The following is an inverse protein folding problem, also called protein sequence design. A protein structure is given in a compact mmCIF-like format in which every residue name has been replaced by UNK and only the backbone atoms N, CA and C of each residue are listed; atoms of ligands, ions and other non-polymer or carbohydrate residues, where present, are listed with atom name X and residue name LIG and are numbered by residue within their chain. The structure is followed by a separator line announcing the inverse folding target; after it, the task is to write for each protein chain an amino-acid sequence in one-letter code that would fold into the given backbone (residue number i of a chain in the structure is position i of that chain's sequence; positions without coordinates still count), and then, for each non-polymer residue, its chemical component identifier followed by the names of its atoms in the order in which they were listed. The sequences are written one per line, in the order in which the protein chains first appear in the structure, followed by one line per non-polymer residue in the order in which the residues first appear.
data_IF_290696723914
#
_entry.id   IF_290696723914
#
_cell.length_a   1.000
_cell.length_b   1.000
_cell.length_c   1.000
_cell.angle_alpha   90.00
_cell.angle_beta   90.00
_cell.angle_gamma   90.00
#
_symmetry.space_group_name_H-M   'P 1'
#
loop_
_entity.id
_entity.type
_entity.pdbx_description
1 polymer ?
#
# COMPACT_ATOMS: atom_id res chain seq x y z
N UNK A 1 -25.95 16.38 19.56
CA UNK A 1 -25.81 17.29 18.22
C UNK A 1 -26.96 18.39 19.06
N UNK A 2 -28.41 18.17 19.29
CA UNK A 2 -29.00 19.07 19.75
C UNK A 2 -29.91 19.65 18.36
N UNK A 3 -29.98 18.86 17.65
CA UNK A 3 -30.35 19.08 16.23
C UNK A 3 -31.96 18.99 16.04
N UNK A 4 -32.82 20.17 15.28
CA UNK A 4 -34.19 19.96 15.35
C UNK A 4 -34.88 18.66 14.71
N UNK A 5 -36.05 18.40 14.33
CA UNK A 5 -36.14 17.58 13.91
C UNK A 5 -36.52 17.29 12.41
N UNK A 6 -36.34 18.59 11.40
CA UNK A 6 -35.96 18.57 10.34
C UNK A 6 -34.62 18.45 9.75
N UNK A 7 -33.59 18.54 10.53
CA UNK A 7 -32.15 18.48 10.69
C UNK A 7 -32.04 17.28 10.72
N UNK A 8 -32.75 16.62 11.57
CA UNK A 8 -32.36 14.91 12.03
C UNK A 8 -32.95 13.93 10.93
N UNK A 9 -33.95 14.41 9.93
CA UNK A 9 -34.41 14.28 9.03
C UNK A 9 -33.39 14.10 8.00
N UNK A 10 -32.88 15.33 7.49
CA UNK A 10 -32.04 15.20 6.76
C UNK A 10 -30.27 14.35 6.75
N UNK A 11 -30.18 14.59 7.97
CA UNK A 11 -28.89 14.44 8.09
C UNK A 11 -29.12 12.47 8.37
N UNK A 12 -30.00 12.14 8.93
CA UNK A 12 -30.10 10.59 8.98
C UNK A 12 -29.70 10.23 7.58
N UNK A 13 -30.21 10.97 6.56
CA UNK A 13 -30.29 9.94 4.98
C UNK A 13 -29.31 10.29 4.30
N UNK A 14 -28.12 11.40 4.73
CA UNK A 14 -26.98 11.74 4.25
C UNK A 14 -25.84 10.27 5.27
N UNK A 15 -26.47 10.48 6.11
CA UNK A 15 -25.68 9.26 7.64
C UNK A 15 -25.96 7.63 6.83
N UNK A 16 -27.35 7.60 6.45
CA UNK A 16 -27.51 6.05 5.92
C UNK A 16 -26.93 5.62 4.46
N UNK A 17 -26.77 6.82 3.88
CA UNK A 17 -25.75 6.97 2.39
C UNK A 17 -24.27 7.12 3.05
N UNK A 18 -23.67 7.19 3.94
CA UNK A 18 -22.36 6.87 3.91
C UNK A 18 -22.28 5.84 4.74
N UNK A 19 -22.99 5.24 5.36
CA UNK A 19 -22.98 4.08 6.23
C UNK A 19 -22.87 2.80 4.68
N UNK A 20 -24.26 2.86 4.02
CA UNK A 20 -24.41 1.80 2.80
C UNK A 20 -23.41 1.59 1.65
N UNK A 21 -23.17 2.87 1.33
CA UNK A 21 -22.28 3.04 0.22
C UNK A 21 -20.72 2.64 0.26
N UNK A 22 -20.21 3.11 1.98
CA UNK A 22 -18.49 2.82 2.08
C UNK A 22 -18.54 2.24 3.39
N UNK A 23 -18.76 3.11 4.40
CA UNK A 23 -18.47 3.25 5.59
C UNK A 23 -18.60 1.62 6.72
N UNK A 24 -19.59 1.15 6.45
CA UNK A 24 -20.11 -0.28 6.72
C UNK A 24 -19.14 -1.24 6.36
N UNK A 25 -18.11 -0.78 5.26
CA UNK A 25 -17.17 -2.09 4.59
C UNK A 25 -16.10 -2.18 5.54
N UNK A 26 -15.75 -1.22 6.51
CA UNK A 26 -14.68 -1.36 7.66
C UNK A 26 -14.38 -2.36 8.68
N UNK A 27 -13.65 -3.19 7.91
CA UNK A 27 -13.48 -4.65 9.07
C UNK A 27 -13.00 -4.73 10.12
N UNK A 28 -12.75 -3.44 10.70
CA UNK A 28 -12.36 -3.75 11.77
C UNK A 28 -13.31 -2.96 13.35
N UNK A 29 -14.39 -2.66 12.95
CA UNK A 29 -15.81 -2.90 13.38
C UNK A 29 -15.86 -4.34 14.50
N UNK A 30 -16.18 -4.05 15.39
CA UNK A 30 -16.52 -5.29 16.46
C UNK A 30 -18.09 -5.67 16.08
N UNK A 31 -18.21 -6.81 16.23
CA UNK A 31 -19.35 -7.58 15.74
C UNK A 31 -20.67 -7.15 16.42
N UNK A 32 -21.71 -6.50 15.22
CA UNK A 32 -22.63 -5.99 15.73
C UNK A 32 -22.51 -4.72 15.58
N UNK A 33 -21.06 -3.78 15.70
CA UNK A 33 -20.88 -2.52 15.30
C UNK A 33 -20.72 -1.91 13.80
N UNK A 34 -21.64 -0.89 13.49
CA UNK A 34 -21.23 -0.58 12.45
C UNK A 34 -21.43 0.70 12.39
N UNK A 35 -20.89 1.64 11.01
CA UNK A 35 -20.77 2.96 11.31
C UNK A 35 -20.97 4.20 12.01
N UNK A 36 -23.01 3.82 12.07
CA UNK A 36 -23.38 4.86 12.87
C UNK A 36 -23.73 4.91 14.23
N UNK A 37 -23.54 3.63 14.73
CA UNK A 37 -23.15 3.46 16.50
C UNK A 37 -21.60 3.93 16.32
N UNK A 38 -20.31 3.66 15.40
CA UNK A 38 -19.38 3.84 15.84
C UNK A 38 -19.21 5.58 16.28
N UNK A 39 -19.96 6.33 14.84
CA UNK A 39 -19.81 7.48 14.97
C UNK A 39 -20.71 8.56 16.00
N UNK A 40 -22.01 7.86 16.23
CA UNK A 40 -22.23 8.12 17.62
C UNK A 40 -21.67 7.90 18.89
N UNK A 41 -21.09 7.38 19.34
CA UNK A 41 -20.14 6.94 20.64
C UNK A 41 -18.68 7.75 20.18
N UNK A 42 -18.01 7.88 19.06
CA UNK A 42 -17.21 8.95 18.89
C UNK A 42 -17.76 10.06 18.86
N UNK A 43 -18.57 10.66 18.53
CA UNK A 43 -19.00 12.15 19.06
C UNK A 43 -19.37 12.46 20.10
N UNK A 44 -20.31 11.22 21.01
CA UNK A 44 -20.58 11.54 21.97
C UNK A 44 -19.26 11.87 23.19
N UNK A 45 -17.99 11.72 22.58
CA UNK A 45 -16.49 12.01 24.01
C UNK A 45 -16.49 13.28 23.29
N UNK A 46 -16.83 14.04 22.86
CA UNK A 46 -16.79 15.40 23.07
C UNK A 46 -17.71 15.90 23.64
N UNK A 47 -17.14 17.15 24.55
CA UNK A 47 -17.77 17.55 25.66
C UNK A 47 -18.80 18.34 24.97
N UNK A 48 -18.66 19.31 24.39
CA UNK A 48 -19.62 20.76 24.13
C UNK A 48 -20.17 20.24 23.10
N UNK A 49 -21.14 21.03 22.46
CA UNK A 49 -21.89 21.12 21.02
C UNK A 49 -20.90 21.63 20.14
N UNK A 50 -20.22 22.58 20.22
CA UNK A 50 -19.33 22.93 19.09
C UNK A 50 -17.89 22.53 18.30
N UNK A 51 -17.85 21.63 19.83
CA UNK A 51 -16.63 20.39 18.93
C UNK A 51 -17.65 19.38 18.40
N UNK A 52 -18.60 18.76 18.96
CA UNK A 52 -19.26 17.74 17.88
C UNK A 52 -19.29 18.12 16.66
N UNK A 53 -19.95 19.59 16.63
CA UNK A 53 -20.29 20.15 15.13
C UNK A 53 -18.99 20.46 14.22
N UNK A 54 -17.84 20.58 15.00
CA UNK A 54 -16.47 20.48 14.33
C UNK A 54 -16.07 19.24 13.81
N UNK A 55 -16.36 18.17 14.59
CA UNK A 55 -16.00 16.60 14.43
C UNK A 55 -17.36 15.82 13.16
N UNK A 56 -18.17 16.49 13.67
CA UNK A 56 -19.73 15.89 12.24
C UNK A 56 -18.77 16.60 11.09
N UNK A 57 -18.80 17.77 11.21
CA UNK A 57 -18.24 18.29 9.78
C UNK A 57 -17.04 17.96 8.65
N UNK A 58 -16.18 17.49 9.79
CA UNK A 58 -15.02 16.40 9.15
C UNK A 58 -15.41 15.53 8.66
N UNK A 59 -16.27 14.68 9.23
CA UNK A 59 -16.81 13.31 8.59
C UNK A 59 -17.58 13.65 7.37
N UNK A 60 -18.22 14.43 7.11
CA UNK A 60 -18.77 14.93 5.98
C UNK A 60 -18.25 15.53 4.90
N UNK A 61 -17.01 16.16 5.61
CA UNK A 61 -16.49 17.14 4.44
C UNK A 61 -14.72 17.01 4.01
N UNK A 62 -14.26 15.75 4.56
CA UNK A 62 -12.73 16.09 4.51
C UNK A 62 -12.06 14.68 4.95
N UNK A 63 -13.25 13.72 5.28
CA UNK A 63 -13.19 12.20 5.56
C UNK A 63 -12.66 11.55 4.15
N UNK A 64 -11.94 10.98 3.77
CA UNK A 64 -11.87 10.10 2.55
C UNK A 64 -11.72 8.26 2.98
N UNK A 65 -12.71 7.92 2.44
CA UNK A 65 -12.66 6.34 2.64
C UNK A 65 -12.45 5.85 1.57
N UNK A 66 -11.62 4.59 1.49
CA UNK A 66 -11.29 3.89 0.61
C UNK A 66 -11.72 2.50 0.50
N UNK A 67 -12.68 2.29 0.07
CA UNK A 67 -13.43 0.93 -0.28
C UNK A 67 -12.74 -0.20 -0.16
N UNK A 68 -13.15 -1.79 -0.68
CA UNK A 68 -12.83 -2.62 -0.85
C UNK A 68 -12.44 -2.59 -2.34
N UNK A 69 -13.22 -2.34 -2.95
CA UNK A 69 -14.09 -2.02 -4.29
C UNK A 69 -13.00 -1.16 -5.41
N UNK A 70 -12.85 0.11 -4.48
CA UNK A 70 -11.61 0.75 -4.83
C UNK A 70 -10.35 0.69 -5.20
N UNK A 71 -9.71 -0.16 -4.23
CA UNK A 71 -8.48 -0.67 -3.88
C UNK A 71 -8.64 -1.80 -4.92
N UNK A 72 -9.39 -2.82 -5.17
CA UNK A 72 -9.30 -3.56 -5.94
C UNK A 72 -9.00 -3.12 -7.51
N UNK A 73 -10.18 -2.48 -7.88
CA UNK A 73 -10.12 -1.56 -8.95
C UNK A 73 -8.25 -1.24 -9.39
N UNK A 74 -7.77 -0.36 -7.94
CA UNK A 74 -6.55 -0.03 -8.43
C UNK A 74 -5.16 -1.15 -8.78
N UNK A 75 -5.48 -1.94 -7.76
CA UNK A 75 -4.73 -3.58 -7.77
C UNK A 75 -4.52 -4.01 -9.18
N UNK A 76 -6.11 -4.24 -10.00
CA UNK A 76 -6.17 -4.43 -11.16
C UNK A 76 -5.66 -3.63 -12.30
N UNK A 77 -5.59 -2.24 -12.34
CA UNK A 77 -4.79 -1.51 -12.38
C UNK A 77 -3.37 -1.23 -12.73
N UNK A 78 -2.37 -2.31 -12.04
CA UNK A 78 -1.07 -1.88 -11.45
C UNK A 78 -0.71 -2.68 -12.62
N UNK A 79 -0.77 -3.69 -13.28
CA UNK A 79 -0.21 -4.20 -14.64
C UNK A 79 -0.27 -3.57 -15.49
N UNK A 80 -1.63 -3.16 -16.30
CA UNK A 80 -1.99 -2.73 -17.59
C UNK A 80 -1.34 -1.66 -17.44
N UNK A 81 -1.12 -0.88 -16.40
CA UNK A 81 -0.41 0.55 -16.53
C UNK A 81 1.29 0.93 -16.18
N UNK A 82 1.63 0.01 -15.61
CA UNK A 82 3.11 0.35 -15.36
C UNK A 82 3.93 -1.35 -15.81
N UNK A 83 3.23 -2.50 -15.04
CA UNK A 83 4.02 -3.85 -15.59
C UNK A 83 4.12 -3.92 -17.29
N UNK A 84 2.95 -3.90 -17.64
CA UNK A 84 3.10 -4.34 -19.65
C UNK A 84 3.54 -3.58 -20.41
N UNK A 85 3.23 -2.38 -19.95
CA UNK A 85 3.63 -0.98 -21.24
C UNK A 85 5.42 -1.28 -21.25
N UNK A 86 6.10 -1.64 -19.46
CA UNK A 86 7.55 -1.84 -19.66
C UNK A 86 8.12 -3.00 -19.85
N UNK A 87 7.21 -4.19 -19.94
CA UNK A 87 7.81 -5.14 -20.59
C UNK A 87 7.74 -5.23 -22.21
N UNK A 88 6.65 -4.27 -22.80
CA UNK A 88 6.22 -3.93 -23.92
C UNK A 88 7.53 -3.50 -24.54
N UNK A 89 8.07 -1.87 -24.00
CA UNK A 89 9.12 -1.31 -24.36
C UNK A 89 10.14 -2.23 -24.18
N UNK A 90 10.33 -2.56 -23.12
CA UNK A 90 11.87 -3.41 -23.59
C UNK A 90 11.86 -4.78 -24.41
N UNK A 91 10.63 -5.10 -24.96
CA UNK A 91 11.20 -6.02 -26.10
C UNK A 91 10.90 -5.51 -27.12
N UNK A 92 10.53 -3.98 -27.74
CA UNK A 92 10.84 -3.48 -28.79
C UNK A 92 12.37 -3.13 -28.68
N UNK A 93 12.75 -2.89 -27.80
CA UNK A 93 14.33 -1.82 -27.78
C UNK A 93 15.28 -3.76 -27.56
N UNK A 94 14.94 -4.01 -27.15
CA UNK A 94 15.80 -5.60 -27.53
C UNK A 94 15.40 -6.20 -28.84
N UNK A 95 14.74 -6.04 -29.64
CA UNK A 95 14.80 -6.82 -31.15
C UNK A 95 14.14 -5.85 -31.93
N UNK A 96 15.10 -5.48 -33.16
CA UNK A 96 15.06 -4.45 -34.10
C UNK A 96 13.61 -5.02 -35.09
N UNK A 97 13.21 -5.87 -35.02
CA UNK A 97 12.39 -6.60 -35.92
C UNK A 97 11.01 -6.12 -35.10
N UNK A 98 11.19 -6.14 -33.60
CA UNK A 98 9.46 -5.27 -33.49
C UNK A 98 9.47 -3.43 -33.11
N UNK A 99 8.75 -3.27 -33.94
CA UNK A 99 8.93 -1.50 -33.51
C UNK A 99 7.80 -1.60 -32.45
N UNK A 100 7.69 -0.60 -31.56
CA UNK A 100 7.47 -0.13 -30.38
C UNK A 100 5.91 0.40 -30.18
N UNK A 101 5.64 0.73 -31.48
CA UNK A 101 4.00 0.97 -31.50
C UNK A 101 3.19 -0.36 -31.92
N UNK A 102 3.63 -1.69 -32.60
CA UNK A 102 3.16 -2.65 -32.90
C UNK A 102 3.04 -3.44 -31.36
N UNK A 103 2.41 -2.80 -30.78
CA UNK A 103 2.19 -3.42 -29.21
C UNK A 103 1.21 -5.08 -29.24
N UNK A 104 0.30 -5.22 -30.39
CA UNK A 104 -0.63 -6.15 -30.58
C UNK A 104 0.61 -7.79 -30.89
N UNK A 105 1.93 -7.12 -31.87
CA UNK A 105 2.86 -8.22 -32.44
C UNK A 105 3.44 -8.55 -31.30
N UNK A 106 3.89 -7.71 -30.61
CA UNK A 106 5.14 -7.88 -29.11
C UNK A 106 4.65 -8.79 -28.05
N UNK A 107 2.89 -8.74 -28.00
CA UNK A 107 2.62 -9.18 -26.97
C UNK A 107 2.09 -10.88 -27.49
N UNK A 108 2.06 -10.97 -28.65
CA UNK A 108 2.25 -12.35 -29.34
C UNK A 108 3.29 -12.93 -29.53
N UNK A 109 4.38 -12.32 -29.68
CA UNK A 109 5.84 -13.15 -29.75
C UNK A 109 6.49 -13.54 -28.69
N UNK A 110 7.68 -14.63 -29.04
CA UNK A 110 8.03 -15.34 -28.01
C UNK A 110 9.23 -14.70 -26.93
N UNK A 111 9.48 -13.48 -27.16
CA UNK A 111 10.23 -12.85 -26.66
C UNK A 111 9.46 -11.86 -25.46
N UNK A 112 8.64 -11.26 -25.94
CA UNK A 112 7.60 -10.95 -24.95
C UNK A 112 7.10 -12.15 -24.08
N UNK A 113 6.42 -13.19 -24.19
CA UNK A 113 5.93 -14.13 -23.56
C UNK A 113 7.12 -14.65 -22.29
N UNK A 114 8.03 -14.94 -23.07
CA UNK A 114 9.24 -15.06 -22.08
C UNK A 114 9.70 -14.11 -21.19
N UNK A 115 9.63 -12.92 -21.78
CA UNK A 115 9.90 -12.24 -20.55
C UNK A 115 9.05 -11.44 -19.97
N UNK A 116 7.70 -11.96 -19.89
CA UNK A 116 6.09 -11.92 -19.04
C UNK A 116 6.73 -13.41 -18.05
N UNK A 117 7.02 -14.73 -18.54
CA UNK A 117 7.31 -15.34 -17.67
C UNK A 117 8.54 -15.01 -16.70
N UNK A 118 9.63 -14.47 -17.10
CA UNK A 118 10.93 -13.63 -16.33
C UNK A 118 10.49 -13.12 -15.19
N UNK A 119 9.04 -12.42 -14.89
CA UNK A 119 9.05 -11.73 -14.45
C UNK A 119 8.33 -12.44 -12.97
N UNK A 120 8.82 -11.77 -11.75
CA UNK A 120 8.44 -12.10 -10.41
C UNK A 120 7.44 -11.18 -9.69
N UNK A 121 6.57 -11.44 -9.25
CA UNK A 121 5.89 -10.57 -8.51
C UNK A 121 5.73 -10.85 -7.07
N UNK A 122 6.19 -10.22 -6.12
CA UNK A 122 6.22 -10.37 -4.43
C UNK A 122 5.27 -8.85 -3.66
N UNK A 123 4.41 -9.51 -2.45
CA UNK A 123 3.89 -8.90 -1.69
C UNK A 123 4.85 -8.02 -0.81
N UNK A 124 4.79 -6.70 -0.65
CA UNK A 124 5.55 -6.31 0.31
C UNK A 124 5.13 -6.43 1.81
N UNK A 125 3.47 -6.15 1.95
CA UNK A 125 2.97 -6.60 2.70
C UNK A 125 1.13 -7.52 2.67
N UNK A 126 0.59 -8.04 3.84
CA UNK A 126 -0.48 -8.50 3.67
C UNK A 126 -1.25 -7.18 2.78
N UNK A 127 -1.58 -5.83 2.89
CA UNK A 127 -2.27 -5.50 1.80
C UNK A 127 -1.87 -5.73 0.33
N UNK A 128 -0.92 -6.21 0.01
CA UNK A 128 -0.47 -6.20 -0.78
C UNK A 128 -1.46 -6.96 -2.33
N UNK A 129 -2.36 -7.76 -1.70
CA UNK A 129 -3.68 -8.12 -2.51
C UNK A 129 -2.89 -9.18 -3.42
N UNK A 130 -1.77 -9.95 -3.61
CA UNK A 130 -1.48 -10.36 -4.46
C UNK A 130 -2.36 -11.16 -5.36
N UNK A 131 -3.06 -12.07 -4.69
CA UNK A 131 -4.38 -12.91 -4.68
C UNK A 131 -5.37 -12.10 -6.10
N UNK A 132 -5.56 -11.23 -5.67
CA UNK A 132 -6.46 -10.51 -6.40
C UNK A 132 -5.46 -9.55 -7.59
N UNK A 133 -4.29 -9.01 -7.89
CA UNK A 133 -3.54 -8.87 -8.56
C UNK A 133 -3.73 -10.12 -9.46
N UNK A 134 -3.10 -11.58 -8.93
CA UNK A 134 -3.43 -12.53 -10.30
C UNK A 134 -4.61 -12.48 -10.73
N UNK A 135 -5.76 -12.55 -10.09
CA UNK A 135 -7.27 -12.89 -10.70
C UNK A 135 -7.92 -11.66 -11.35
N UNK A 136 -7.55 -10.75 -11.56
CA UNK A 136 -7.54 -9.66 -12.26
C UNK A 136 -6.77 -9.86 -13.50
N UNK A 137 -5.20 -10.89 -13.44
CA UNK A 137 -5.05 -11.08 -14.99
C UNK A 137 -4.95 -12.25 -15.43
N UNK A 138 -6.02 -12.92 -15.39
CA UNK A 138 -5.71 -14.60 -15.75
C UNK A 138 -5.23 -14.93 -16.71
N UNK A 139 -5.03 -14.29 -17.95
CA UNK A 139 -4.68 -14.74 -18.96
C UNK A 139 -2.93 -14.35 -19.39
N UNK A 140 -2.38 -13.68 -18.34
CA UNK A 140 -1.32 -13.05 -18.27
C UNK A 140 -0.47 -13.72 -17.11
N UNK A 141 -0.65 -13.70 -16.02
CA UNK A 141 0.07 -14.11 -14.65
C UNK A 141 -0.63 -15.34 -14.47
N UNK A 142 0.41 -16.51 -14.14
CA UNK A 142 0.07 -17.61 -13.54
C UNK A 142 0.54 -17.35 -12.27
N UNK A 143 -0.01 -18.64 -11.33
CA UNK A 143 0.68 -18.91 -9.73
C UNK A 143 2.02 -19.05 -9.60
N UNK A 144 2.89 -19.33 -10.74
CA UNK A 144 4.27 -19.40 -10.43
C UNK A 144 4.75 -18.44 -10.88
N UNK A 145 4.45 -17.50 -10.65
CA UNK A 145 5.13 -15.95 -10.92
C UNK A 145 4.51 -14.84 -9.71
N UNK A 146 3.84 -15.83 -8.70
CA UNK A 146 3.21 -13.98 -7.57
C UNK A 146 3.44 -15.03 -6.65
N UNK A 147 4.23 -14.55 -5.39
CA UNK A 147 4.60 -14.72 -4.12
C UNK A 147 3.91 -13.61 -3.15
N UNK A 148 2.99 -14.06 -2.46
CA UNK A 148 2.63 -13.45 -1.09
C UNK A 148 3.66 -12.68 -0.33
N UNK A 149 4.95 -13.26 0.22
CA UNK A 149 5.47 -12.79 0.95
C UNK A 149 7.04 -12.68 0.19
N UNK A 150 7.96 -11.68 0.49
CA UNK A 150 9.53 -12.03 -0.25
C UNK A 150 10.30 -12.73 1.20
N UNK A 151 10.13 -13.49 2.08
CA UNK A 151 10.82 -14.32 2.61
C UNK A 151 10.39 -15.55 1.86
N UNK A 152 11.26 -16.20 1.00
CA UNK A 152 10.85 -17.39 0.72
C UNK A 152 12.25 -18.47 1.00
N UNK A 153 11.09 -19.88 1.39
CA UNK A 153 11.98 -20.92 1.68
C UNK A 153 13.06 -21.36 0.78
N UNK A 154 14.19 -22.20 0.88
CA UNK A 154 14.37 -22.82 -0.58
C UNK A 154 14.06 -23.66 -1.09
N UNK A 155 13.17 -24.51 -0.37
CA UNK A 155 12.87 -25.49 -1.22
C UNK A 155 11.37 -24.57 -2.40
N UNK A 156 10.68 -23.26 -1.83
CA UNK A 156 10.04 -22.75 -2.50
C UNK A 156 10.35 -22.17 -3.03
N UNK A 157 11.76 -21.68 -3.41
CA UNK A 157 12.84 -21.20 -4.70
C UNK A 157 13.27 -21.93 -5.59
N UNK A 158 13.78 -23.56 -5.12
CA UNK A 158 13.75 -24.32 -6.32
C UNK A 158 12.44 -24.57 -6.59
N UNK A 159 11.58 -24.95 -7.18
CA UNK A 159 10.49 -25.17 -7.05
C UNK A 159 9.82 -23.80 -8.22
N UNK A 160 10.10 -22.18 -7.83
CA UNK A 160 9.99 -21.64 -9.20
C UNK A 160 10.92 -21.43 -10.06
N UNK A 161 12.27 -22.18 -10.13
CA UNK A 161 13.18 -22.39 -10.83
C UNK A 161 13.25 -23.38 -12.11
N UNK A 162 12.41 -24.54 -11.34
CA UNK A 162 12.06 -25.75 -11.81
C UNK A 162 11.33 -25.49 -13.22
N UNK A 163 9.59 -24.59 -12.49
CA UNK A 163 8.75 -24.09 -13.56
C UNK A 163 9.25 -23.29 -14.62
N UNK A 164 10.19 -22.43 -14.01
CA UNK A 164 10.71 -21.22 -15.27
C UNK A 164 11.19 -21.68 -16.42
N UNK A 165 12.30 -22.81 -15.55
CA UNK A 165 13.07 -23.41 -16.92
C UNK A 165 11.70 -24.37 -17.60
N UNK A 166 11.01 -24.98 -17.71
CA UNK A 166 10.21 -25.84 -18.23
C UNK A 166 9.36 -24.89 -19.39
N UNK A 167 8.79 -23.33 -18.19
CA UNK A 167 7.69 -23.09 -19.13
C UNK A 167 8.81 -21.49 -20.03
N UNK A 168 9.94 -21.58 -20.01
CA UNK A 168 10.82 -21.02 -21.03
C UNK A 168 11.08 -21.83 -22.10
N UNK A 169 11.22 -23.46 -21.31
CA UNK A 169 11.89 -24.10 -22.81
C UNK A 169 10.54 -24.41 -23.83
N UNK A 170 9.30 -24.68 -23.18
CA UNK A 170 8.28 -24.29 -23.79
C UNK A 170 7.99 -23.04 -24.46
N UNK A 171 8.15 -22.14 -24.31
CA UNK A 171 7.83 -20.87 -25.03
C UNK A 171 9.38 -20.81 -26.00
N UNK A 172 10.41 -20.92 -25.87
CA UNK A 172 11.22 -20.95 -27.11
C UNK A 172 10.89 -21.92 -27.92
N UNK A 173 11.05 -23.59 -27.91
CA UNK A 173 11.01 -25.14 -28.26
C UNK A 173 12.10 -25.43 -28.34
N UNK A 174 13.31 -25.02 -27.34
CA UNK A 174 14.67 -25.69 -27.63
C UNK A 174 14.62 -25.77 -25.33
N UNK A 175 15.58 -26.78 -24.98
CA UNK A 175 15.53 -26.74 -23.67
C UNK A 175 16.51 -25.72 -23.11
N UNK A 176 16.28 -24.88 -22.34
CA UNK A 176 16.60 -23.92 -21.82
C UNK A 176 17.79 -24.82 -20.38
N UNK A 177 18.83 -24.30 -20.17
CA UNK A 177 19.86 -24.84 -19.69
C UNK A 177 19.34 -23.87 -17.88
N UNK A 178 19.34 -24.51 -16.47
CA UNK A 178 18.86 -24.29 -15.56
C UNK A 178 19.79 -22.89 -14.90
N UNK A 179 20.50 -22.71 -15.14
CA UNK A 179 21.57 -21.37 -15.11
C UNK A 179 21.15 -20.07 -15.80
N UNK A 180 20.36 -20.35 -16.97
CA UNK A 180 19.76 -19.49 -17.52
C UNK A 180 18.16 -19.17 -17.27
N UNK A 181 17.41 -20.12 -16.27
CA UNK A 181 16.43 -20.09 -16.05
C UNK A 181 16.76 -19.14 -14.68
N UNK A 182 16.30 -17.87 -15.00
CA UNK A 182 16.49 -16.84 -13.96
C UNK A 182 15.62 -15.44 -14.09
N UNK A 183 15.07 -15.28 -13.14
CA UNK A 183 13.88 -13.93 -13.54
C UNK A 183 14.57 -12.46 -13.68
N UNK A 184 14.33 -12.02 -14.44
CA UNK A 184 14.91 -10.64 -14.83
C UNK A 184 14.27 -9.40 -14.52
N UNK A 185 12.96 -9.51 -13.66
CA UNK A 185 11.84 -8.37 -13.40
C UNK A 185 11.86 -8.89 -12.42
N UNK A 186 11.27 -8.17 -11.06
CA UNK A 186 10.79 -8.34 -10.23
C UNK A 186 10.23 -7.10 -9.60
N UNK A 187 8.59 -7.27 -9.39
CA UNK A 187 7.86 -6.32 -9.32
C UNK A 187 7.35 -6.42 -7.68
N UNK A 188 7.15 -5.56 -7.11
CA UNK A 188 6.91 -5.42 -5.62
C UNK A 188 5.88 -4.56 -5.47
N UNK A 189 4.48 -5.17 -4.96
CA UNK A 189 3.81 -4.56 -4.59
C UNK A 189 2.93 -4.52 -3.06
N UNK A 190 2.46 -3.54 -2.54
CA UNK A 190 1.79 -2.95 -1.84
C UNK A 190 0.73 -1.94 -2.46
N UNK A 191 -0.07 -2.18 -0.85
CA UNK A 191 -1.47 -0.99 -0.50
C UNK A 191 -1.37 0.44 -0.77
N UNK A 192 -0.70 0.82 0.59
CA UNK A 192 -0.86 2.50 0.99
C UNK A 192 0.86 2.82 1.80
N UNK A 193 0.65 3.75 1.20
CA UNK A 193 1.95 4.32 2.08
C UNK A 193 1.72 6.40 2.30
N UNK A 194 1.73 6.48 3.33
CA UNK A 194 1.69 7.97 3.46
C UNK A 194 3.28 8.85 4.15
N UNK A 195 4.18 8.05 4.87
CA UNK A 195 5.41 8.62 4.96
C UNK A 195 6.35 7.88 4.39
N UNK A 196 6.20 6.65 3.71
CA UNK A 196 7.73 6.20 3.05
C UNK A 196 8.54 5.28 4.07
N UNK A 197 8.74 6.10 5.11
CA UNK A 197 9.54 5.66 6.13
C UNK A 197 9.56 4.01 6.68
N UNK A 198 8.72 2.92 6.40
CA UNK A 198 8.67 2.06 6.30
C UNK A 198 8.83 1.33 5.13
N UNK A 199 9.29 1.43 4.24
CA UNK A 199 9.27 1.30 2.70
C UNK A 199 10.84 1.53 2.81
N UNK A 200 11.25 2.44 3.17
CA UNK A 200 13.10 3.17 3.12
C UNK A 200 13.06 4.13 3.99
N UNK A 201 14.40 3.91 4.47
CA UNK A 201 15.07 5.05 5.59
C UNK A 201 16.03 4.71 5.74
N UNK A 202 17.33 5.75 6.42
CA UNK A 202 18.52 5.49 6.84
C UNK A 202 18.39 4.66 8.25
N UNK A 203 19.26 3.58 8.48
CA UNK A 203 19.47 3.35 10.01
C UNK A 203 20.18 3.83 10.74
N UNK A 204 20.35 3.35 11.84
CA UNK A 204 21.35 3.78 12.87
C UNK A 204 22.99 3.75 13.08
N UNK A 205 23.29 2.88 11.82
CA UNK A 205 24.43 3.06 11.39
C UNK A 205 24.97 3.54 9.79
N UNK A 206 23.84 4.13 9.05
CA UNK A 206 24.24 5.02 8.10
C UNK A 206 24.01 3.10 7.26
N UNK A 207 23.39 2.48 7.00
CA UNK A 207 22.66 1.47 6.40
C UNK A 207 21.35 1.53 6.18
N UNK A 208 20.76 1.33 5.33
CA UNK A 208 19.51 1.16 3.97
C UNK A 208 18.68 -0.01 5.40
N UNK A 209 17.76 0.80 5.79
CA UNK A 209 16.20 -0.11 6.28
C UNK A 209 15.48 0.34 6.02
N UNK A 210 14.45 -0.68 5.89
CA UNK A 210 12.57 -0.56 5.14
C UNK A 210 12.58 -1.86 4.32
N UNK A 211 11.46 -2.17 4.20
CA UNK A 211 10.86 -3.16 3.37
C UNK A 211 11.44 -3.54 2.06
N UNK A 212 11.58 -2.01 1.20
CA UNK A 212 12.25 -2.21 -0.39
C UNK A 212 14.51 -2.40 0.19
N UNK A 213 14.87 -2.05 1.08
CA UNK A 213 16.28 -2.02 1.09
C UNK A 213 15.97 -3.41 1.56
N UNK A 214 15.58 -4.01 2.01
CA UNK A 214 15.65 -5.52 2.83
C UNK A 214 15.16 -6.30 1.48
N UNK A 215 14.73 -6.12 0.94
CA UNK A 215 14.16 -7.07 -0.43
C UNK A 215 15.59 -6.94 -1.43
N UNK A 216 15.58 -5.31 -1.45
CA UNK A 216 16.81 -5.22 -2.55
C UNK A 216 18.59 -5.78 -2.21
N UNK A 217 18.59 -5.92 -0.57
CA UNK A 217 19.75 -6.48 0.38
C UNK A 217 19.52 -8.04 -0.64
N UNK A 218 18.42 -8.85 -0.69
CA UNK A 218 18.23 -10.20 -0.73
C UNK A 218 18.41 -10.38 -2.16
N UNK A 219 17.84 -9.80 -2.93
CA UNK A 219 18.23 -9.77 -4.10
C UNK A 219 19.58 -9.54 -4.88
N UNK A 220 20.14 -8.51 -4.15
CA UNK A 220 21.57 -8.08 -4.44
C UNK A 220 22.87 -9.42 -4.00
N UNK A 221 22.25 -10.79 -2.93
CA UNK A 221 22.69 -11.56 -2.56
C UNK A 221 22.79 -12.87 -3.54
N UNK A 222 23.95 -13.63 -3.47
CA UNK A 222 23.44 -14.94 -4.42
C UNK A 222 22.42 -16.14 -3.74
N UNK A 223 22.08 -15.82 -2.77
CA UNK A 223 20.95 -16.75 -1.81
C UNK A 223 19.79 -16.74 -1.87
N UNK A 224 18.88 -17.38 -1.47
CA UNK A 224 17.53 -17.35 -1.61
C UNK A 224 16.91 -16.35 -2.75
N UNK A 225 16.42 -15.22 -2.64
CA UNK A 225 15.55 -14.91 -4.05
C UNK A 225 16.91 -14.30 -4.82
N UNK A 226 17.97 -13.94 -4.54
CA UNK A 226 18.97 -13.15 -5.19
C UNK A 226 19.47 -14.61 -5.82
N UNK A 227 19.47 -16.10 -5.56
CA UNK A 227 19.79 -16.60 -6.65
C UNK A 227 18.74 -16.93 -7.39
N UNK A 228 17.48 -16.92 -7.44
CA UNK A 228 16.60 -16.69 -8.62
C UNK A 228 16.05 -15.85 -9.66
N UNK A 229 17.15 -14.55 -9.59
CA UNK A 229 17.58 -13.48 -10.55
C UNK A 229 18.66 -13.81 -10.70
N UNK A 230 18.78 -12.65 -12.38
CA UNK A 230 20.14 -12.64 -13.23
C UNK A 230 21.00 -12.28 -12.49
N UNK A 231 22.29 -12.15 -12.35
CA UNK A 231 23.21 -11.59 -12.17
C UNK A 231 23.88 -10.40 -12.43
N UNK A 232 22.71 -9.40 -13.91
CA UNK A 232 22.87 -8.36 -14.07
C UNK A 232 22.09 -8.34 -14.69
N UNK A 233 21.34 -6.69 -15.10
CA UNK A 233 20.15 -6.13 -15.53
C UNK A 233 18.69 -6.50 -15.37
N UNK A 234 19.11 -6.70 -14.46
CA UNK A 234 17.77 -7.18 -12.96
C UNK A 234 16.89 -5.86 -12.98
N UNK A 235 15.46 -5.31 -13.17
CA UNK A 235 14.89 -4.52 -13.13
C UNK A 235 14.03 -4.58 -11.99
N UNK A 236 13.85 -4.20 -11.23
CA UNK A 236 12.89 -4.16 -9.85
C UNK A 236 11.73 -2.63 -10.29
N UNK A 237 10.49 -2.72 -10.07
CA UNK A 237 9.38 -2.37 -10.31
C UNK A 237 8.57 -2.29 -8.59
N UNK A 238 8.58 -1.27 -8.22
CA UNK A 238 8.31 -1.23 -6.77
C UNK A 238 6.63 -0.04 -6.90
N UNK A 239 5.37 -0.80 -7.11
CA UNK A 239 4.39 -0.25 -7.71
C UNK A 239 3.38 -0.57 -6.51
N UNK A 240 2.91 0.66 -6.00
CA UNK A 240 2.26 0.69 -4.79
C UNK A 240 0.86 1.50 -5.03
N UNK A 241 -0.13 0.96 -4.75
CA UNK A 241 -1.73 1.10 -5.10
C UNK A 241 -2.22 2.85 -4.69
N UNK A 242 -1.16 3.11 -3.34
CA UNK A 242 -2.07 4.18 -2.97
C UNK A 242 -0.86 5.12 -2.47
N UNK A 243 -0.46 6.28 -2.83
CA UNK A 243 0.67 7.15 -1.66
C UNK A 243 0.03 8.14 -1.76
N UNK A 244 0.70 8.97 -0.45
CA UNK A 244 0.82 10.37 -0.07
C UNK A 244 1.61 11.10 -0.87
N UNK A 245 1.76 12.35 -1.59
CA UNK A 245 3.00 13.09 -1.84
C UNK A 245 3.93 13.33 -0.85
N UNK A 246 4.06 12.77 0.36
CA UNK A 246 4.94 12.95 1.34
C UNK A 246 5.59 11.64 0.74
N UNK A 247 5.27 10.37 1.12
CA UNK A 247 5.76 8.84 0.75
C UNK A 247 6.12 8.94 -0.77
N UNK A 248 5.94 9.44 -1.46
CA UNK A 248 6.25 9.47 -2.97
C UNK A 248 7.93 10.42 -2.91
N UNK A 249 7.93 12.02 -2.24
CA UNK A 249 9.21 12.14 -2.46
C UNK A 249 9.71 11.76 -1.76
N UNK A 250 9.55 11.66 -0.53
CA UNK A 250 10.51 10.26 0.51
C UNK A 250 11.54 9.20 -0.37
N UNK A 251 10.58 8.56 -0.48
CA UNK A 251 10.89 7.13 -1.28
C UNK A 251 11.72 7.41 -2.40
N UNK A 252 11.42 8.01 -3.49
CA UNK A 252 11.68 8.77 -4.60
C UNK A 252 13.38 9.39 -4.36
N UNK A 253 13.68 10.16 -3.25
CA UNK A 253 14.90 10.87 -2.83
C UNK A 253 15.82 9.82 -2.75
N UNK A 254 15.15 8.93 -2.14
CA UNK A 254 16.43 8.05 -1.12
C UNK A 254 16.81 6.64 -1.75
N UNK A 255 15.62 6.14 -2.82
CA UNK A 255 16.27 5.48 -3.88
C UNK A 255 16.98 5.72 -4.77
N UNK A 256 17.50 7.18 -5.43
CA UNK A 256 18.21 7.24 -6.10
C UNK A 256 19.54 6.92 -5.32
N UNK A 257 20.04 6.76 -4.23
CA UNK A 257 21.06 6.56 -3.25
C UNK A 257 21.22 5.24 -2.86
N UNK A 258 19.97 4.23 -3.12
CA UNK A 258 19.91 2.63 -2.66
C UNK A 258 20.72 2.12 -3.76
N UNK A 259 21.77 1.28 -3.33
CA UNK A 259 22.86 0.28 -4.36
C UNK A 259 22.02 -0.53 -4.66
N UNK A 260 21.81 -0.94 -5.76
CA UNK A 260 21.58 -2.16 -6.03
C UNK A 260 22.34 -2.85 -7.67
N UNK A 261 23.31 -3.86 -7.15
CA UNK A 261 24.70 -3.79 -7.96
C UNK A 261 24.30 -5.00 -9.03
N UNK A 262 23.07 -5.65 -9.51
CA UNK A 262 22.50 -6.31 -10.15
C UNK A 262 21.38 -5.83 -11.31
N UNK A 263 21.25 -4.75 -11.00
CA UNK A 263 20.40 -3.51 -12.09
C UNK A 263 19.54 -2.26 -11.84
N UNK A 264 18.82 -1.65 -12.13
CA UNK A 264 17.86 -1.05 -11.87
C UNK A 264 16.40 -1.12 -11.16
N UNK A 265 15.95 -0.05 -10.16
CA UNK A 265 15.07 0.12 -9.11
C UNK A 265 14.45 1.14 -9.94
N UNK A 266 12.90 1.34 -10.08
CA UNK A 266 11.73 1.89 -10.43
C UNK A 266 10.18 2.44 -9.54
N UNK A 267 10.43 3.37 -8.61
CA UNK A 267 9.07 3.42 -8.24
C UNK A 267 7.65 4.10 -9.12
N UNK A 268 6.57 3.37 -8.91
CA UNK A 268 5.79 3.76 -9.51
C UNK A 268 4.24 3.90 -8.13
N UNK A 269 3.11 4.82 -8.20
CA UNK A 269 2.25 4.91 -7.92
C UNK A 269 0.82 4.64 -9.11
N UNK A 270 0.30 4.06 -8.28
CA UNK A 270 -1.21 3.49 -9.29
C UNK A 270 -2.49 5.12 -9.13
N UNK A 271 -2.11 5.30 -7.42
CA UNK A 271 -3.25 6.40 -6.98
C UNK A 271 -2.08 7.10 -6.04
N UNK A 272 -2.63 8.79 -6.18
CA UNK A 272 -1.29 10.07 -5.57
C UNK A 272 -2.75 10.47 -4.98
N UNK A 273 -2.41 10.03 -3.64
CA UNK A 273 -3.05 11.21 -3.04
C UNK A 273 -2.32 12.80 -2.77
N UNK A 274 -3.10 13.71 -3.43
CA UNK A 274 -2.74 14.75 -3.78
C UNK A 274 -2.10 15.51 -2.03
N UNK A 275 -1.32 16.84 -2.15
CA UNK A 275 -0.89 17.51 -1.29
C UNK A 275 -2.38 18.22 -0.51
N UNK A 276 -3.54 18.20 -1.33
CA UNK A 276 -4.51 18.54 -0.72
C UNK A 276 -5.47 18.05 -0.14
N UNK A 277 -5.13 16.78 0.47
CA UNK A 277 -5.55 16.08 1.43
C UNK A 277 -5.30 15.77 2.92
N UNK A 278 -3.32 16.42 3.04
CA UNK A 278 -3.68 16.72 4.41
C UNK A 278 -4.06 17.74 4.60
N UNK A 279 -4.46 17.59 6.07
CA UNK A 279 -5.14 18.39 6.93
C UNK A 279 -4.33 20.06 7.15
N UNK A 280 -4.40 21.24 6.78
CA UNK A 280 -3.72 21.86 7.08
C UNK A 280 -4.80 23.44 8.03
N UNK A 281 -3.96 24.52 8.28
CA UNK A 281 -4.31 25.43 8.76
C UNK A 281 -4.69 26.56 7.20
N UNK A 282 -5.75 27.38 7.52
CA UNK A 282 -6.63 27.47 8.16
C UNK A 282 -7.99 26.44 8.10
N UNK A 283 -7.72 25.90 6.97
CA UNK A 283 -9.29 25.05 6.47
C UNK A 283 -9.35 23.69 7.15
N UNK A 284 -8.90 23.34 8.25
CA UNK A 284 -8.70 22.44 8.87
C UNK A 284 -8.31 22.81 10.62
N UNK A 285 -8.81 24.38 10.78
CA UNK A 285 -8.04 24.46 12.35
C UNK A 285 -9.06 23.88 12.92
N UNK A 286 -10.51 24.13 12.85
CA UNK A 286 -11.26 23.58 13.81
C UNK A 286 -11.10 21.73 14.50
N UNK A 287 -10.70 21.04 13.46
CA UNK A 287 -10.29 19.40 13.69
C UNK A 287 -8.90 19.02 14.51
N UNK A 288 -8.15 20.41 13.50
CA UNK A 288 -6.82 20.55 14.28
C UNK A 288 -6.79 20.69 15.47
N UNK A 289 -7.44 21.67 15.70
CA UNK A 289 -7.73 22.14 17.47
C UNK A 289 -8.26 21.42 18.24
N UNK A 290 -9.17 20.04 17.93
CA UNK A 290 -9.55 19.03 18.45
C UNK A 290 -8.21 18.06 19.05
N UNK A 291 -7.90 17.68 17.59
CA UNK A 291 -7.27 16.62 17.66
C UNK A 291 -5.39 17.05 18.73
N UNK A 292 -5.41 18.35 19.12
CA UNK A 292 -4.19 18.94 19.98
C UNK A 292 -4.97 19.23 21.09
N UNK A 293 -6.19 18.82 22.03
CA UNK A 293 -6.13 18.87 23.12
C UNK A 293 -5.99 17.47 23.79
N UNK A 294 -5.16 17.78 25.15
CA UNK A 294 -4.86 16.18 25.51
C UNK A 294 -5.72 15.22 26.04
N UNK A 295 -6.99 16.21 26.60
CA UNK A 295 -8.08 15.18 26.67
C UNK A 295 -8.91 13.77 25.48
N UNK A 296 -8.56 14.26 24.12
CA UNK A 296 -8.57 14.18 22.87
C UNK A 296 -7.68 12.92 22.13
N UNK A 297 -6.51 12.67 23.30
CA UNK A 297 -5.16 12.27 22.93
C UNK A 297 -4.80 10.88 23.73
N UNK A 298 -4.51 9.80 23.67
CA UNK A 298 -3.91 8.94 25.05
C UNK A 298 -2.18 9.08 24.76
N UNK A 299 -1.48 9.71 25.74
CA UNK A 299 0.00 9.24 25.10
C UNK A 299 0.81 8.01 24.84
N UNK A 300 -0.06 6.84 25.68
CA UNK A 300 0.23 5.53 25.29
C UNK A 300 0.08 5.35 23.33
N UNK A 301 -0.67 5.92 23.01
CA UNK A 301 -0.42 5.90 21.53
C UNK A 301 1.13 6.03 20.82
N UNK A 302 2.06 6.94 21.66
CA UNK A 302 3.07 7.12 20.91
C UNK A 302 4.21 5.73 21.60
N UNK A 303 3.26 5.34 20.62
CA UNK A 303 5.17 3.68 20.77
C UNK A 303 6.59 4.42 20.46
N UNK A 304 7.09 3.61 20.67
CA UNK A 304 8.98 3.27 20.19
C UNK A 304 8.86 3.52 18.71
N UNK A 305 7.62 2.93 17.48
CA UNK A 305 7.78 3.38 16.27
C UNK A 305 7.79 4.76 16.10
N UNK A 306 6.73 5.70 16.89
CA UNK A 306 6.90 6.77 17.05
C UNK A 306 8.10 8.12 17.41
N UNK A 307 9.16 7.55 17.69
CA UNK A 307 10.37 7.79 17.62
C UNK A 307 10.86 7.79 16.26
N UNK A 308 10.54 7.19 15.41
CA UNK A 308 10.88 6.55 13.96
C UNK A 308 10.70 8.00 13.09
N UNK A 309 9.07 8.26 13.71
CA UNK A 309 8.50 9.61 12.63
C UNK A 309 8.77 11.04 13.05
N UNK A 310 9.54 10.95 14.45
CA UNK A 310 10.17 12.48 15.25
C UNK A 310 8.47 13.42 15.50
N UNK A 311 7.56 12.78 15.47
CA UNK A 311 6.27 13.58 15.85
C UNK A 311 5.04 12.50 16.60
N UNK A 312 4.51 13.03 17.62
CA UNK A 312 3.57 12.84 17.97
C UNK A 312 2.42 11.83 17.10
N UNK A 313 1.84 11.26 17.04
CA UNK A 313 0.90 10.14 16.39
C UNK A 313 -0.81 10.95 16.35
N UNK A 314 -0.80 11.73 17.65
CA UNK A 314 -1.91 12.57 17.43
C UNK A 314 -2.40 13.61 15.96
N UNK A 315 -1.61 14.00 15.27
CA UNK A 315 -1.60 14.26 14.15
C UNK A 315 -1.30 13.40 13.02
N UNK A 316 -1.25 12.21 13.62
CA UNK A 316 -0.71 11.30 12.36
C UNK A 316 0.72 10.71 12.41
N UNK A 317 1.07 10.08 12.43
CA UNK A 317 2.56 9.42 12.43
C UNK A 317 2.88 10.17 11.00
N UNK A 318 4.54 10.48 11.43
CA UNK A 318 5.27 11.22 10.81
C UNK A 318 4.65 12.50 10.35
N UNK A 319 3.88 13.43 10.99
CA UNK A 319 3.02 14.68 10.53
C UNK A 319 1.95 14.56 9.29
N UNK A 320 1.56 13.13 9.15
CA UNK A 320 1.40 13.34 7.98
C UNK A 320 0.12 13.84 7.59
N UNK A 321 -0.49 14.09 8.83
CA UNK A 321 -2.29 14.39 8.64
C UNK A 321 -3.17 14.41 7.77
N UNK A 322 -3.27 12.87 7.88
CA UNK A 322 -3.84 11.91 6.82
C UNK A 322 -5.63 12.00 7.55
N UNK A 323 -6.78 12.49 6.90
CA UNK A 323 -8.16 11.95 6.98
C UNK A 323 -8.52 11.00 6.53
N UNK A 324 -7.56 9.89 6.23
CA UNK A 324 -7.54 8.73 5.40
C UNK A 324 -8.00 7.18 6.32
N UNK A 325 -9.19 6.76 5.69
CA UNK A 325 -9.36 5.29 6.35
C UNK A 325 -9.35 4.25 5.19
N UNK A 326 -8.71 2.88 5.33
CA UNK A 326 -8.92 1.85 4.15
C UNK A 326 -10.18 0.64 4.71
N UNK A 327 -10.89 0.28 4.14
CA UNK A 327 -11.70 -0.62 4.23
C UNK A 327 -10.93 -2.05 4.99
N UNK A 328 -10.05 -1.77 5.16
CA UNK A 328 -9.54 -2.83 6.04
C UNK A 328 -8.30 -2.69 7.23
N UNK A 329 -8.47 -1.65 7.38
CA UNK A 329 -7.53 -0.61 8.81
C UNK A 329 -7.59 0.69 8.34
N UNK A 330 -7.50 1.41 9.20
CA UNK A 330 -6.98 2.96 9.07
C UNK A 330 -5.62 3.07 9.27
N UNK A 331 -4.80 4.08 8.56
CA UNK A 331 -3.79 4.37 8.60
C UNK A 331 -3.18 5.11 9.88
N UNK A 332 -2.22 4.71 10.34
CA UNK A 332 -1.76 5.59 11.84
C UNK A 332 -1.16 6.85 11.35
N UNK A 333 -0.74 6.91 10.30
CA UNK A 333 -0.85 8.55 8.87
C UNK A 333 -1.90 9.27 9.27
N UNK A 334 -2.66 8.61 9.46
CA UNK A 334 -3.98 9.53 9.82
C UNK A 334 -3.97 10.53 11.27
N UNK A 335 -4.93 11.27 11.23
CA UNK A 335 -5.31 11.87 12.71
C UNK A 335 -5.45 10.77 13.47
N UNK A 336 -5.15 10.90 14.86
CA UNK A 336 -5.39 9.80 15.70
C UNK A 336 -6.73 9.69 16.18
N UNK A 337 -7.73 10.93 16.24
CA UNK A 337 -9.44 10.65 16.85
C UNK A 337 -10.00 9.49 15.72
N UNK A 338 -9.02 9.24 14.08
CA UNK A 338 -10.27 8.29 13.42
C UNK A 338 -9.77 6.97 13.75
N UNK A 339 -8.15 6.85 14.19
CA UNK A 339 -8.16 5.17 14.58
C UNK A 339 -7.43 4.60 16.15
N UNK A 340 -7.83 5.60 16.84
CA UNK A 340 -7.55 5.41 18.21
C UNK A 340 -8.28 3.80 18.51
N UNK A 341 -7.54 2.79 18.73
CA UNK A 341 -7.54 1.58 19.28
C UNK A 341 -8.17 1.45 20.39
N UNK A 342 -9.38 -0.15 21.02
CA UNK A 342 -9.70 -0.11 22.28
C UNK A 342 -9.16 -0.04 23.45
N UNK A 343 -8.14 -0.25 23.23
CA UNK A 343 -6.96 0.33 24.71
C UNK A 343 -6.77 1.60 24.92
N UNK A 344 -7.06 2.49 24.42
CA UNK A 344 -6.88 3.86 24.38
C UNK A 344 -8.47 4.66 25.48
N UNK A 345 -8.28 5.70 26.10
CA UNK A 345 -8.86 6.41 26.74
C UNK A 345 -9.54 7.11 25.49
N UNK A 346 -9.20 6.99 24.66
CA UNK A 346 -9.87 8.38 23.44
C UNK A 346 -10.59 7.03 22.49
N UNK A 347 -12.04 6.88 21.58
CA UNK A 347 -12.44 6.23 20.92
C UNK A 347 -12.36 6.80 19.42
N UNK A 348 -11.44 6.04 18.82
CA UNK A 348 -11.09 6.09 17.24
C UNK A 348 -12.81 6.02 16.43
N UNK A 349 -13.01 7.09 15.71
CA UNK A 349 -14.16 6.67 14.62
C UNK A 349 -13.97 4.88 13.54
N UNK A 350 -12.68 5.34 13.10
CA UNK A 350 -12.70 3.55 12.80
C UNK A 350 -11.17 2.65 13.23
N UNK A 351 -11.36 2.23 14.52
CA UNK A 351 -10.74 1.69 15.64
C UNK A 351 -9.78 0.92 14.85
N UNK A 352 -8.30 0.81 14.97
CA UNK A 352 -7.82 -0.20 14.90
C UNK A 352 -7.60 -1.38 16.08
N UNK A 353 -7.68 -2.52 15.54
CA UNK A 353 -7.38 -3.70 16.22
C UNK A 353 -5.85 -3.87 16.31
N UNK A 354 -5.14 -3.81 17.88
CA UNK A 354 -3.76 -3.86 18.12
C UNK A 354 -3.56 -5.21 17.99
N UNK A 355 -2.37 -5.27 16.90
CA UNK A 355 -1.74 -6.34 16.45
C UNK A 355 -0.35 -7.05 17.99
N UNK A 356 -0.32 -6.81 18.78
CA UNK A 356 0.24 -7.02 19.92
C UNK A 356 -0.84 -7.27 20.95
N UNK A 357 -0.90 -8.38 21.66
CA UNK A 357 -1.39 -8.33 22.72
C UNK A 357 -0.78 -8.36 23.77
N UNK A 358 -0.93 -7.09 24.45
CA UNK A 358 -0.69 -6.88 25.77
C UNK A 358 -0.82 -8.03 26.56
N UNK A 359 -0.42 -9.31 27.68
CA UNK A 359 -0.38 -10.14 28.09
C UNK A 359 0.17 -9.53 29.23
N UNK A 360 -1.47 -9.47 29.99
CA UNK A 360 -1.08 -8.80 31.62
C UNK A 360 -1.14 -10.50 31.93
#
# INVERSE_FOLDING_TARGET
MGWSDAEKAEERALLESFASYKYDEYQQFAPGRRFLESLALWLQQFETKGERDIAYSFVKERLIFVSNAEINSLVGLAFPTFVRPKLIADTAESHSALEAHRVKSIVKSKEYRARLRKTLFLGLSDGARTDQFRRAHPQDITHEQVFHAYDMSSPKAKGFTEKLQKDLSTISGAEVPEDQAKFEYVVLLDDFTASGTSYLREGKNGDWDGKIAKIIRELDSDELLGSLVAQSGVSVLVVIYIAADQAIEHIEQRLEQLPFSKGSIEFKVVHRLNCGVKLVPPTDDGILSLANQDRYFDPDADDEHSKVGGTSKRFGYAGCKLPVVLAHNTPNNSIFLLWAEDVHRVRGLFPRVSRHRKFE
#
